data_IF_941037534277
#
_entry.id   IF_941037534277
#
_cell.length_a   1.000
_cell.length_b   1.000
_cell.length_c   1.000
_cell.angle_alpha   90.00
_cell.angle_beta   90.00
_cell.angle_gamma   90.00
#
_symmetry.space_group_name_H-M   'P 1'
#
loop_
_entity.id
_entity.type
_entity.pdbx_description
1 polymer ?
#
# COMPACT_ATOMS: atom_id res chain seq x y z
N UNK A 1 -1.98 20.57 -3.76
CA UNK A 1 -3.58 19.80 -3.04
C UNK A 1 -4.97 20.49 -3.42
N UNK A 2 -4.70 21.75 -3.51
CA UNK A 2 -6.05 22.40 -3.68
C UNK A 2 -6.96 21.45 -5.26
N UNK A 3 -6.38 20.79 -5.75
CA UNK A 3 -7.35 20.13 -6.59
C UNK A 3 -8.43 19.06 -5.49
N UNK A 4 -7.48 18.05 -5.00
CA UNK A 4 -8.61 16.91 -4.42
C UNK A 4 -9.39 18.04 -2.38
N UNK A 5 -10.03 17.70 -2.23
CA UNK A 5 -10.72 18.23 -0.92
C UNK A 5 -10.40 16.81 0.16
N UNK A 6 -8.89 17.04 0.23
CA UNK A 6 -8.57 16.36 1.83
C UNK A 6 -8.01 17.50 2.46
N UNK A 7 -8.53 16.95 4.05
CA UNK A 7 -7.70 17.77 5.02
C UNK A 7 -6.34 17.10 5.83
N UNK A 8 -6.07 16.02 5.60
CA UNK A 8 -4.97 15.32 6.20
C UNK A 8 -4.54 14.09 5.46
N UNK A 9 -3.24 13.73 5.00
CA UNK A 9 -3.28 12.91 3.74
C UNK A 9 -1.70 12.09 4.71
N UNK A 10 -1.50 10.87 4.59
CA UNK A 10 -0.24 10.09 5.18
C UNK A 10 0.37 10.37 3.51
N UNK A 11 1.71 10.00 4.32
CA UNK A 11 2.86 9.82 2.59
C UNK A 11 3.88 8.57 3.39
N UNK A 12 4.12 8.26 2.62
CA UNK A 12 4.99 6.87 2.86
C UNK A 12 6.07 6.51 2.07
N UNK A 13 7.61 6.92 2.22
CA UNK A 13 8.43 6.56 1.35
C UNK A 13 9.06 5.53 0.57
N UNK A 14 8.88 4.50 1.03
CA UNK A 14 9.15 3.20 0.91
C UNK A 14 8.32 2.74 0.11
N UNK A 15 7.37 3.34 -0.25
CA UNK A 15 6.06 2.82 -1.05
C UNK A 15 6.25 3.17 -2.19
N UNK A 16 7.25 4.61 -2.70
CA UNK A 16 7.55 4.84 -4.04
C UNK A 16 9.18 4.72 -3.96
N UNK A 17 10.20 3.62 -3.51
CA UNK A 17 11.34 3.37 -3.53
C UNK A 17 11.93 4.35 -2.57
N UNK A 18 11.72 5.15 -1.73
CA UNK A 18 12.46 5.85 -1.06
C UNK A 18 12.75 5.23 0.48
N UNK A 19 13.38 5.29 1.10
CA UNK A 19 14.16 4.98 2.66
C UNK A 19 13.22 4.24 3.39
N UNK A 20 13.29 3.32 4.03
CA UNK A 20 12.65 3.08 4.90
C UNK A 20 12.10 4.02 6.27
N UNK A 21 11.38 4.12 7.29
CA UNK A 21 11.27 4.70 8.80
C UNK A 21 11.57 6.22 8.13
N UNK A 22 10.74 7.12 7.29
CA UNK A 22 10.43 7.91 7.29
C UNK A 22 9.13 8.18 6.10
N UNK A 23 7.58 8.83 6.69
CA UNK A 23 7.12 9.58 5.58
C UNK A 23 6.82 11.00 6.27
N UNK A 24 5.67 11.39 5.69
CA UNK A 24 5.32 12.91 5.94
C UNK A 24 3.22 12.66 6.35
N UNK A 25 2.88 13.66 6.96
CA UNK A 25 1.77 13.82 7.22
C UNK A 25 1.15 15.47 6.81
N UNK A 26 0.50 15.32 5.14
CA UNK A 26 0.41 16.87 5.20
C UNK A 26 -1.23 17.03 5.64
N UNK A 27 -1.22 18.45 6.79
CA UNK A 27 -1.84 18.98 7.23
C UNK A 27 -2.83 20.28 6.52
N UNK A 28 -3.87 20.31 6.08
CA UNK A 28 -4.60 21.27 5.60
C UNK A 28 -4.50 22.80 6.07
N UNK A 29 -4.27 23.99 6.09
CA UNK A 29 -4.07 24.51 6.74
C UNK A 29 -5.85 25.85 6.75
N UNK A 30 -6.49 25.76 6.00
CA UNK A 30 -7.69 26.28 5.80
C UNK A 30 -8.97 25.69 5.33
N UNK A 31 -10.22 25.25 6.09
CA UNK A 31 -10.25 25.23 7.48
C UNK A 31 -8.86 24.74 8.28
N UNK A 32 -9.03 25.69 9.35
CA UNK A 32 -7.81 25.31 10.61
C UNK A 32 -8.07 23.89 11.35
N UNK A 33 -7.17 22.49 10.62
CA UNK A 33 -7.42 21.48 11.25
C UNK A 33 -6.61 22.22 12.61
N UNK A 34 -6.94 21.22 13.59
CA UNK A 34 -6.24 20.98 14.75
C UNK A 34 -5.72 19.89 15.05
N UNK A 35 -4.78 19.40 15.32
CA UNK A 35 -3.92 18.14 15.88
C UNK A 35 -3.37 18.29 17.47
N UNK A 36 -3.93 17.18 17.86
CA UNK A 36 -2.85 16.60 19.14
C UNK A 36 -1.46 16.02 18.73
N UNK A 37 -0.47 16.67 19.25
CA UNK A 37 1.15 15.97 19.21
C UNK A 37 0.82 14.65 19.79
N UNK A 38 1.43 13.33 19.45
CA UNK A 38 1.26 12.21 19.65
C UNK A 38 3.00 12.43 20.53
N UNK A 39 3.42 13.07 19.81
CA UNK A 39 4.96 12.80 20.53
C UNK A 39 5.10 14.80 21.43
N UNK A 40 5.75 14.51 22.72
CA UNK A 40 5.94 15.74 23.34
C UNK A 40 7.33 16.00 23.32
N UNK A 41 7.93 17.29 22.85
CA UNK A 41 9.49 17.65 23.45
C UNK A 41 9.18 18.99 22.54
N UNK A 42 10.74 19.37 22.16
CA UNK A 42 11.20 20.87 22.08
C UNK A 42 10.31 21.16 20.54
N UNK A 43 9.20 20.94 20.09
CA UNK A 43 8.22 21.70 19.37
C UNK A 43 8.84 22.03 17.55
N UNK A 44 9.56 20.56 17.60
CA UNK A 44 10.05 20.24 15.83
C UNK A 44 8.80 20.29 15.21
N UNK A 45 8.73 20.58 14.12
CA UNK A 45 7.80 20.74 13.15
C UNK A 45 6.32 21.28 13.44
N UNK A 46 6.50 22.26 13.91
CA UNK A 46 5.17 23.66 14.60
C UNK A 46 5.02 22.45 15.13
N UNK A 47 5.53 21.79 15.89
CA UNK A 47 4.79 21.22 17.44
C UNK A 47 4.29 19.97 17.42
N UNK A 48 3.81 19.16 15.92
CA UNK A 48 3.27 17.95 15.65
C UNK A 48 3.96 16.88 15.92
N UNK A 49 5.67 17.20 15.64
CA UNK A 49 6.08 15.91 15.84
C UNK A 49 7.79 16.01 16.35
N UNK A 50 7.69 15.97 17.22
CA UNK A 50 8.93 16.44 18.43
C UNK A 50 10.44 15.54 17.90
N UNK A 51 11.19 15.28 18.62
CA UNK A 51 12.69 14.47 18.09
C UNK A 51 13.64 15.54 17.09
N UNK A 52 14.86 14.93 16.53
CA UNK A 52 15.45 15.13 15.68
C UNK A 52 15.29 14.57 14.17
N UNK A 53 15.21 15.70 13.40
CA UNK A 53 14.77 14.94 12.03
C UNK A 53 16.16 14.28 11.31
N UNK A 54 15.91 12.84 10.90
CA UNK A 54 16.55 12.49 10.28
C UNK A 54 16.79 12.77 8.72
N UNK A 55 17.81 13.96 8.96
CA UNK A 55 18.04 14.56 7.46
C UNK A 55 18.33 13.98 6.21
N UNK A 56 18.98 12.81 6.29
CA UNK A 56 19.67 12.13 5.66
C UNK A 56 18.10 11.19 4.72
N UNK A 57 17.02 10.87 5.79
CA UNK A 57 15.79 9.97 5.15
C UNK A 57 15.36 11.46 4.52
N UNK A 58 15.04 12.91 4.85
CA UNK A 58 14.38 13.59 4.63
C UNK A 58 14.91 13.58 3.11
N UNK A 59 15.96 13.59 2.83
CA UNK A 59 16.20 14.06 1.52
C UNK A 59 16.25 12.77 0.69
N UNK A 60 16.28 11.81 1.11
CA UNK A 60 15.95 10.50 0.36
C UNK A 60 14.25 10.35 -0.19
N UNK A 61 13.84 10.67 1.07
CA UNK A 61 12.10 11.04 0.47
C UNK A 61 11.56 11.91 -0.69
N UNK A 62 12.42 12.98 -0.41
CA UNK A 62 12.05 14.59 -1.33
C UNK A 62 12.79 13.49 -2.68
N UNK A 63 14.07 13.10 -2.88
CA UNK A 63 14.67 12.52 -3.99
C UNK A 63 13.25 11.50 -4.42
N UNK A 64 13.40 10.63 -3.89
CA UNK A 64 11.96 10.04 -4.37
C UNK A 64 10.98 10.43 -5.39
N UNK A 65 10.38 11.16 -4.13
CA UNK A 65 9.06 11.78 -4.60
C UNK A 65 9.40 12.54 -5.77
N UNK A 66 10.83 13.09 -6.35
CA UNK A 66 10.91 13.95 -7.21
C UNK A 66 10.94 12.81 -8.55
N UNK A 67 11.05 11.65 -7.92
CA UNK A 67 11.72 10.76 -9.50
C UNK A 67 10.11 10.31 -9.55
N UNK A 68 9.34 10.08 -8.70
CA UNK A 68 7.81 9.62 -9.33
C UNK A 68 6.99 10.62 -9.44
N UNK A 69 7.51 11.89 -9.96
CA UNK A 69 6.66 12.92 -10.25
C UNK A 69 7.12 12.83 -11.75
N UNK A 70 8.21 12.53 -11.95
CA UNK A 70 8.74 12.83 -13.26
C UNK A 70 8.27 11.31 -13.80
N UNK A 71 8.43 9.92 -13.32
CA UNK A 71 8.04 8.81 -14.33
C UNK A 71 7.14 8.13 -14.03
N UNK A 72 5.96 8.65 -12.59
CA UNK A 72 4.55 7.69 -12.25
C UNK A 72 3.87 7.68 -13.36
N UNK A 73 3.69 8.52 -14.27
CA UNK A 73 2.59 8.51 -15.32
C UNK A 73 2.74 7.21 -16.27
N UNK A 74 4.15 7.49 -16.71
CA UNK A 74 4.48 6.08 -17.60
C UNK A 74 4.71 4.80 -17.16
N UNK A 75 5.41 4.80 -15.83
CA UNK A 75 5.44 3.62 -14.78
C UNK A 75 4.27 2.94 -14.24
N UNK A 76 2.82 4.33 -14.20
CA UNK A 76 1.52 3.31 -14.15
C UNK A 76 1.03 2.67 -15.53
N UNK A 77 1.35 2.85 -16.33
CA UNK A 77 0.86 2.43 -18.02
C UNK A 77 1.73 0.70 -18.09
N UNK A 78 2.56 1.06 -18.07
CA UNK A 78 3.69 -0.19 -17.79
C UNK A 78 3.45 -0.71 -16.97
N UNK A 79 3.50 -0.68 -16.07
CA UNK A 79 2.65 -1.39 -14.47
C UNK A 79 0.90 -1.98 -14.78
N UNK A 80 0.27 -1.32 -15.28
CA UNK A 80 -0.85 -1.89 -15.62
C UNK A 80 -1.20 -3.19 -16.72
N UNK A 81 -0.16 -2.45 -17.88
CA UNK A 81 -0.16 -3.64 -18.66
C UNK A 81 1.03 -4.90 -17.95
N UNK A 82 1.69 -4.98 -16.84
CA UNK A 82 1.78 -6.32 -16.74
C UNK A 82 1.36 -7.01 -15.83
N UNK A 83 0.42 -6.36 -15.66
CA UNK A 83 -0.65 -7.00 -14.64
C UNK A 83 -1.88 -7.75 -15.23
N UNK A 84 -1.98 -6.57 -16.13
CA UNK A 84 -3.20 -7.50 -17.18
C UNK A 84 -2.85 -8.44 -17.97
N UNK A 85 -1.03 -8.57 -18.07
CA UNK A 85 -0.74 -9.67 -18.74
C UNK A 85 -0.70 -10.83 -17.99
N UNK A 86 -0.28 -10.83 -16.96
CA UNK A 86 -0.81 -11.84 -15.05
C UNK A 86 -1.91 -12.03 -15.09
N UNK A 87 -2.84 -11.59 -15.06
CA UNK A 87 -4.28 -11.53 -14.58
C UNK A 87 -4.64 -12.45 -15.94
N UNK A 88 -4.51 -11.97 -17.43
CA UNK A 88 -5.48 -12.14 -18.42
C UNK A 88 -4.56 -13.90 -18.46
N UNK A 89 -3.43 -14.55 -17.85
CA UNK A 89 -2.44 -15.45 -18.05
C UNK A 89 -3.11 -16.72 -17.23
N UNK A 90 -3.71 -15.92 -15.93
CA UNK A 90 -4.41 -17.05 -14.89
C UNK A 90 -5.71 -16.72 -14.79
N UNK A 91 -6.04 -16.13 -15.25
CA UNK A 91 -8.02 -15.98 -14.59
C UNK A 91 -8.85 -17.09 -15.14
N UNK A 92 -8.47 -18.21 -15.95
CA UNK A 92 -9.13 -19.57 -16.27
C UNK A 92 -8.78 -20.60 -15.78
N UNK A 93 -8.01 -20.00 -14.61
CA UNK A 93 -7.80 -21.30 -13.72
C UNK A 93 -8.94 -21.53 -12.77
N UNK A 94 -9.66 -22.84 -12.41
CA UNK A 94 -10.78 -22.97 -12.12
C UNK A 94 -10.69 -22.17 -10.49
N UNK A 95 -11.97 -22.02 -10.54
CA UNK A 95 -11.84 -21.63 -8.64
C UNK A 95 -10.69 -20.38 -7.87
N UNK A 96 -10.60 -19.57 -9.38
CA UNK A 96 -9.70 -18.36 -8.80
C UNK A 96 -10.63 -16.59 -9.20
N UNK A 97 -10.94 -15.99 -8.13
CA UNK A 97 -11.05 -15.02 -7.82
C UNK A 97 -10.47 -13.70 -7.65
N UNK A 98 -11.12 -12.81 -8.41
CA UNK A 98 -10.31 -11.52 -8.26
C UNK A 98 -10.62 -10.73 -7.03
N UNK A 99 -10.45 -10.09 -6.10
CA UNK A 99 -9.97 -9.50 -5.08
C UNK A 99 -10.59 -8.00 -5.20
N UNK A 100 -11.44 -7.33 -5.78
CA UNK A 100 -11.94 -5.50 -6.16
C UNK A 100 -11.93 -5.72 -7.67
N UNK A 101 -11.59 -4.31 -8.04
CA UNK A 101 -11.79 -4.26 -9.52
C UNK A 101 -10.24 -4.27 -10.05
N UNK A 102 -9.95 -4.13 -11.48
CA UNK A 102 -8.70 -3.90 -12.06
C UNK A 102 -8.51 -2.35 -12.35
N UNK A 103 -9.81 -1.79 -13.02
CA UNK A 103 -10.00 -0.71 -13.69
C UNK A 103 -9.73 0.69 -12.73
N UNK A 104 -10.13 0.24 -11.05
CA UNK A 104 -10.32 1.55 -10.11
C UNK A 104 -9.20 1.32 -9.20
N UNK A 105 -8.23 0.14 -9.24
CA UNK A 105 -7.37 -0.24 -8.58
C UNK A 105 -6.09 0.24 -8.78
N UNK A 106 -4.70 0.46 -7.85
CA UNK A 106 -3.57 0.15 -8.02
C UNK A 106 -2.97 -0.59 -9.00
N UNK A 107 -1.84 0.32 -10.02
CA UNK A 107 -1.72 -0.22 -11.57
C UNK A 107 -1.08 -1.71 -11.36
N UNK A 108 0.30 -1.89 -9.93
CA UNK A 108 0.96 -2.96 -9.54
C UNK A 108 0.25 -4.07 -8.93
N UNK A 109 -0.84 -3.88 -7.94
CA UNK A 109 -1.15 -4.82 -7.11
C UNK A 109 -2.26 -5.19 -8.17
N UNK A 110 -2.28 -6.98 -8.10
CA UNK A 110 -3.35 -7.70 -8.17
C UNK A 110 -3.13 -8.60 -7.02
N UNK A 111 -4.87 -8.47 -6.55
CA UNK A 111 -5.08 -9.11 -4.81
C UNK A 111 -6.21 -10.45 -5.92
N UNK A 112 -5.65 -11.98 -5.47
CA UNK A 112 -6.77 -12.64 -5.95
C UNK A 112 -7.16 -13.68 -4.82
N UNK A 113 -8.13 -14.58 -4.89
CA UNK A 113 -8.13 -15.97 -3.92
C UNK A 113 -8.60 -17.37 -4.94
N UNK A 114 -7.80 -18.06 -4.08
CA UNK A 114 -8.03 -19.72 -4.44
C UNK A 114 -8.82 -20.49 -3.62
N UNK A 115 -9.62 -20.74 -4.38
CA UNK A 115 -10.70 -21.43 -3.45
C UNK A 115 -10.13 -22.98 -3.47
N UNK A 116 -9.86 -23.70 -1.95
CA UNK A 116 -9.31 -24.89 -2.02
C UNK A 116 -7.88 -24.52 -1.73
N UNK A 117 -7.56 -23.70 -2.18
CA UNK A 117 -5.67 -23.62 -1.98
C UNK A 117 -5.33 -22.47 -0.81
N UNK A 118 -4.49 -22.89 0.16
CA UNK A 118 -4.15 -22.27 1.55
C UNK A 118 -2.84 -21.49 1.28
N UNK A 119 -2.81 -20.10 1.02
CA UNK A 119 -1.90 -19.08 0.61
C UNK A 119 -0.69 -19.21 0.77
N UNK A 120 -0.34 -19.75 2.67
CA UNK A 120 1.14 -20.32 2.69
C UNK A 120 1.55 -21.41 1.86
N UNK A 121 0.60 -22.39 1.64
CA UNK A 121 0.75 -23.41 0.38
C UNK A 121 1.54 -22.82 -0.97
N UNK A 122 0.79 -22.34 -1.36
CA UNK A 122 0.98 -21.74 -2.80
C UNK A 122 2.70 -20.93 -2.23
N UNK A 123 3.02 -19.89 -1.33
CA UNK A 123 4.15 -19.68 -1.40
C UNK A 123 5.25 -20.52 -1.37
N UNK A 124 5.14 -21.51 -0.42
CA UNK A 124 5.88 -23.06 -0.01
C UNK A 124 6.50 -23.55 -1.74
N UNK A 125 5.42 -23.10 -2.44
CA UNK A 125 5.47 -24.55 -3.41
C UNK A 125 6.37 -23.23 -4.91
N UNK A 126 6.75 -22.03 -4.65
CA UNK A 126 6.99 -21.25 -5.98
C UNK A 126 7.66 -20.21 -5.23
N UNK A 127 9.09 -21.03 -4.97
CA UNK A 127 10.40 -20.58 -4.01
C UNK A 127 10.65 -19.37 -5.43
N UNK A 128 10.41 -19.37 -6.35
CA UNK A 128 11.13 -18.58 -7.84
C UNK A 128 10.27 -17.06 -7.58
N UNK A 129 9.55 -17.08 -6.73
CA UNK A 129 8.34 -16.13 -6.71
C UNK A 129 7.60 -15.56 -5.78
N UNK A 130 8.47 -14.32 -5.27
CA UNK A 130 7.63 -13.23 -4.15
C UNK A 130 6.50 -12.69 -4.12
N UNK A 131 5.70 -13.79 -3.47
CA UNK A 131 4.09 -12.98 -3.06
C UNK A 131 3.80 -13.04 -0.99
N UNK A 132 2.68 -12.45 -1.31
CA UNK A 132 2.63 -12.64 0.29
C UNK A 132 1.04 -12.60 0.20
N UNK A 133 0.41 -13.67 1.48
CA UNK A 133 -0.89 -14.15 1.80
C UNK A 133 -1.10 -13.05 2.73
N UNK A 134 -2.81 -12.64 3.06
CA UNK A 134 -3.57 -11.89 3.80
C UNK A 134 -2.54 -9.82 3.29
N UNK A 135 -3.79 -9.34 3.79
CA UNK A 135 -3.70 -8.06 3.60
C UNK A 135 -3.08 -6.77 4.78
N UNK A 136 -2.41 -7.72 5.56
CA UNK A 136 -1.42 -7.64 6.86
C UNK A 136 0.00 -7.86 6.86
N UNK A 137 0.87 -7.45 6.70
CA UNK A 137 2.03 -7.79 6.97
C UNK A 137 2.21 -8.89 8.37
N UNK A 138 1.91 -9.52 8.07
CA UNK A 138 1.97 -11.08 9.13
C UNK A 138 1.81 -10.50 10.64
N UNK A 139 0.75 -10.42 11.07
CA UNK A 139 1.03 -10.02 12.56
C UNK A 139 0.39 -12.12 12.70
N UNK A 140 0.57 -12.48 13.95
CA UNK A 140 0.86 -13.82 13.96
C UNK A 140 -0.39 -14.73 14.24
N UNK A 141 -1.64 -14.16 13.82
CA UNK A 141 -2.54 -14.39 13.85
C UNK A 141 -3.10 -15.06 12.36
N UNK A 142 -3.78 -16.46 12.29
CA UNK A 142 -4.01 -17.32 11.32
C UNK A 142 -5.54 -16.76 11.35
N UNK A 143 -6.00 -15.26 11.35
CA UNK A 143 -6.80 -15.26 11.19
C UNK A 143 -7.49 -14.66 9.74
N UNK A 144 -8.69 -14.51 9.24
CA UNK A 144 -9.04 -14.93 8.05
C UNK A 144 -9.24 -12.93 7.81
N UNK A 145 -8.39 -12.46 6.15
CA UNK A 145 -8.23 -10.89 6.07
C UNK A 145 -9.84 -10.05 6.63
N UNK A 146 -9.79 -9.48 7.27
CA UNK A 146 -10.88 -8.54 8.00
C UNK A 146 -11.44 -7.39 6.28
N UNK A 147 -10.39 -7.49 5.55
CA UNK A 147 -11.07 -6.36 4.18
C UNK A 147 -12.01 -7.13 3.36
N UNK A 148 -11.21 -8.68 2.97
CA UNK A 148 -11.73 -9.54 2.77
C UNK A 148 -13.19 -9.82 2.96
N UNK A 149 -13.42 -10.12 4.00
CA UNK A 149 -14.71 -10.14 4.99
C UNK A 149 -15.34 -9.20 4.47
N UNK A 150 -15.15 -7.68 5.08
CA UNK A 150 -15.79 -6.96 4.22
C UNK A 150 -16.01 -6.60 2.93
N UNK A 151 -15.44 -7.11 1.81
CA UNK A 151 -15.93 -7.26 0.80
C UNK A 151 -17.24 -8.19 0.07
N UNK A 152 -17.16 -9.16 1.19
CA UNK A 152 -18.58 -9.80 1.54
C UNK A 152 -17.49 -10.93 0.88
N UNK A 153 -16.60 -11.83 1.06
CA UNK A 153 -15.91 -12.92 1.21
C UNK A 153 -16.22 -13.98 2.33
N UNK A 154 -16.21 -15.00 2.01
CA UNK A 154 -16.41 -16.31 2.92
C UNK A 154 -15.22 -16.42 3.65
N UNK A 155 -15.12 -16.53 4.72
CA UNK A 155 -13.95 -17.17 5.58
C UNK A 155 -12.50 -18.26 5.01
N UNK A 156 -13.03 -19.08 3.59
CA UNK A 156 -12.61 -19.89 3.35
C UNK A 156 -11.57 -18.89 2.22
N UNK A 157 -12.46 -18.14 1.46
CA UNK A 157 -11.55 -17.28 0.79
C UNK A 157 -11.21 -15.95 0.91
N UNK A 158 -11.36 -15.79 2.23
CA UNK A 158 -10.33 -14.93 3.18
C UNK A 158 -9.24 -15.58 3.90
N UNK A 159 -9.15 -16.45 3.81
CA UNK A 159 -7.63 -17.31 3.81
C UNK A 159 -6.61 -17.39 3.02
N UNK A 160 -7.10 -17.62 1.58
CA UNK A 160 -6.31 -17.83 0.27
C UNK A 160 -5.55 -16.51 0.24
#
# INVERSE_FOLDING_TARGET
>A
MSKLKVDLMSFSAHKLYGPMGIGALYVHRKPRIRLEAQQHDGGRERGMRSGTLPVHKIVGMGEAYRVAKVEMAVESDRLNALRQRLWNGIKNIEELYLNGFLVNGAPHILNISFNYVEGESLMMARKDLAVSSGSACTSASLEPSYILRALGMNDELAHS
#
